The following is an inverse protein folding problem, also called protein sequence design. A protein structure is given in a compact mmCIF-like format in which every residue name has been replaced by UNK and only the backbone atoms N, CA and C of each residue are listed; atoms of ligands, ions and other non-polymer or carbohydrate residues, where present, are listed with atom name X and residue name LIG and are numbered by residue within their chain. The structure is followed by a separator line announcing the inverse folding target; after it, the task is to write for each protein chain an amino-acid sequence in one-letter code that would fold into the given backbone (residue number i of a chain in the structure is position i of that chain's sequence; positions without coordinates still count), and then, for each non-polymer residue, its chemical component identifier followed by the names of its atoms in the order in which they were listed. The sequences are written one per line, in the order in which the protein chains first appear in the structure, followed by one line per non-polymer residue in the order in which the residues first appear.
data_IF_455673270384
#
_entry.id   IF_455673270384
#
_cell.length_a   1.000
_cell.length_b   1.000
_cell.length_c   1.000
_cell.angle_alpha   90.00
_cell.angle_beta   90.00
_cell.angle_gamma   90.00
#
_symmetry.space_group_name_H-M   'P 1'
#
loop_
_entity.id
_entity.type
_entity.pdbx_description
1 polymer ?
#
# COMPACT_ATOMS: atom_id res chain seq x y z
N UNK A 1 -15.35 -26.97 8.92
CA UNK A 1 -14.31 -26.21 8.28
C UNK A 1 -14.02 -25.13 10.03
N UNK A 2 -12.89 -24.88 9.40
CA UNK A 2 -12.16 -23.63 10.44
C UNK A 2 -12.13 -22.31 9.66
N UNK A 3 -13.25 -21.53 10.77
CA UNK A 3 -13.01 -19.98 10.31
C UNK A 3 -11.41 -20.00 9.67
N UNK A 4 -11.34 -18.93 8.09
CA UNK A 4 -10.16 -18.16 8.07
C UNK A 4 -10.42 -16.87 7.97
N UNK A 5 -9.72 -16.18 8.52
CA UNK A 5 -9.58 -14.33 8.48
C UNK A 5 -8.36 -14.13 7.56
N UNK A 6 -8.56 -13.24 6.78
CA UNK A 6 -7.32 -12.23 6.11
C UNK A 6 -7.07 -10.75 6.32
N UNK A 7 -6.16 -10.06 6.16
CA UNK A 7 -6.05 -8.90 6.39
C UNK A 7 -5.70 -8.34 4.63
N UNK A 8 -6.52 -6.98 4.62
CA UNK A 8 -6.83 -6.44 3.00
C UNK A 8 -6.47 -5.03 3.35
N UNK A 9 -5.13 -4.85 2.81
CA UNK A 9 -4.72 -3.48 3.20
C UNK A 9 -4.51 -2.74 1.54
N UNK A 10 -4.63 -1.28 1.35
CA UNK A 10 -3.62 -0.40 0.47
C UNK A 10 -2.98 -0.14 1.20
N UNK A 11 -1.64 -0.47 0.35
CA UNK A 11 -0.37 -0.16 0.70
C UNK A 11 0.56 0.72 -0.08
N UNK A 12 0.82 2.16 0.34
CA UNK A 12 1.01 3.37 -0.13
C UNK A 12 1.07 4.52 0.86
N UNK A 13 1.97 5.52 0.01
CA UNK A 13 2.02 6.77 1.10
C UNK A 13 0.46 7.01 1.56
N UNK A 14 0.95 7.81 2.80
CA UNK A 14 -0.23 8.49 2.97
C UNK A 14 -0.30 9.69 2.38
N UNK A 15 -1.87 10.46 1.89
CA UNK A 15 -2.15 11.24 1.03
C UNK A 15 -3.42 12.27 1.57
N UNK A 16 -3.03 13.24 2.02
CA UNK A 16 -3.62 14.22 2.29
C UNK A 16 -4.93 14.85 1.80
N UNK A 17 -4.87 14.61 0.63
CA UNK A 17 -5.43 15.21 -0.81
C UNK A 17 -6.25 14.17 -1.66
N UNK A 18 -6.49 12.71 -0.51
CA UNK A 18 -6.93 11.80 -1.63
C UNK A 18 -8.20 11.92 -2.27
N UNK A 19 -8.47 11.48 -3.38
CA UNK A 19 -10.07 11.55 -3.79
C UNK A 19 -9.73 11.97 -5.28
N UNK A 20 -11.20 12.31 -5.76
CA UNK A 20 -10.85 12.00 -7.04
C UNK A 20 -10.48 14.08 -7.54
N UNK A 21 -10.69 14.31 -6.68
CA UNK A 21 -9.96 16.20 -6.89
C UNK A 21 -8.63 16.45 -7.53
N UNK A 22 -8.07 17.27 -7.52
CA UNK A 22 -6.63 17.64 -8.17
C UNK A 22 -5.90 17.38 -6.57
N UNK A 23 -4.32 17.11 -7.07
CA UNK A 23 -4.21 16.87 -8.01
C UNK A 23 -4.39 15.27 -8.76
N UNK A 24 -4.39 15.12 -10.16
CA UNK A 24 -4.30 14.41 -10.83
C UNK A 24 -3.70 13.02 -10.23
N UNK A 25 -4.00 11.41 -10.07
CA UNK A 25 -3.29 10.27 -8.92
C UNK A 25 -1.90 10.42 -9.76
N UNK A 26 -1.58 10.54 -10.91
CA UNK A 26 -0.68 10.36 -11.92
C UNK A 26 0.34 12.13 -11.86
N UNK A 27 -0.26 13.07 -11.06
CA UNK A 27 0.51 14.36 -10.68
C UNK A 27 0.92 14.37 -9.48
N UNK A 28 0.52 13.55 -8.69
CA UNK A 28 1.39 13.27 -7.35
C UNK A 28 2.70 12.81 -7.11
N UNK A 29 3.75 13.15 -6.31
CA UNK A 29 5.13 13.35 -6.39
C UNK A 29 5.55 12.89 -4.76
N UNK A 30 6.25 12.12 -4.82
CA UNK A 30 6.44 11.47 -3.18
C UNK A 30 8.29 11.35 -3.49
N UNK A 31 8.60 11.73 -2.37
CA UNK A 31 10.30 11.60 -1.69
C UNK A 31 10.40 10.13 -1.61
N UNK A 32 11.64 9.30 -1.91
CA UNK A 32 12.42 8.27 -1.60
C UNK A 32 11.92 7.69 -0.12
N UNK A 33 11.58 9.38 0.55
CA UNK A 33 11.47 9.00 2.14
C UNK A 33 10.62 8.49 2.66
N UNK A 34 9.47 9.21 1.74
CA UNK A 34 8.30 9.26 2.04
C UNK A 34 8.01 7.36 1.40
N UNK A 35 8.08 7.14 -0.03
CA UNK A 35 7.95 6.34 -0.47
C UNK A 35 8.47 4.87 0.76
N UNK A 36 9.80 5.08 1.30
CA UNK A 36 10.05 3.99 2.13
C UNK A 36 9.52 3.67 3.51
N UNK A 37 9.10 5.03 3.70
CA UNK A 37 8.15 5.01 5.25
C UNK A 37 6.99 4.03 5.10
N UNK A 38 6.43 4.32 3.58
CA UNK A 38 5.27 3.49 3.86
C UNK A 38 5.48 1.76 3.41
N UNK A 39 6.82 1.37 2.90
CA UNK A 39 7.65 0.03 2.73
C UNK A 39 7.68 0.03 4.42
N UNK A 40 8.17 0.54 5.34
CA UNK A 40 8.37 -0.02 6.30
C UNK A 40 7.20 -0.48 6.96
N UNK A 41 6.08 0.52 7.18
CA UNK A 41 4.70 0.41 7.65
C UNK A 41 3.68 -0.55 7.36
N UNK A 42 4.21 -1.10 6.05
CA UNK A 42 3.43 -2.35 4.66
C UNK A 42 4.20 -3.46 6.05
N UNK A 43 6.09 -2.77 6.12
CA UNK A 43 6.24 -4.57 6.77
C UNK A 43 5.48 -4.71 8.05
N UNK A 44 5.74 -3.81 8.73
CA UNK A 44 5.22 -3.85 10.42
C UNK A 44 3.77 -4.18 10.19
N UNK A 45 3.03 -3.66 9.29
CA UNK A 45 1.45 -4.54 9.35
C UNK A 45 1.42 -6.01 9.00
N UNK A 46 2.43 -6.24 8.26
CA UNK A 46 2.73 -7.79 7.64
C UNK A 46 3.08 -8.76 9.04
N UNK A 47 4.48 -8.11 9.78
CA UNK A 47 4.93 -8.63 10.71
C UNK A 47 3.49 -9.05 11.71
N UNK A 48 2.67 -7.68 12.13
CA UNK A 48 1.76 -7.65 13.33
C UNK A 48 0.92 -8.55 12.96
N UNK A 49 0.47 -8.78 11.54
CA UNK A 49 -0.50 -9.92 10.84
C UNK A 49 -0.29 -11.24 11.53
N UNK A 50 0.77 -11.57 11.17
CA UNK A 50 1.55 -13.07 11.39
C UNK A 50 1.56 -13.13 12.96
N UNK A 51 2.25 -12.31 13.66
CA UNK A 51 1.67 -12.35 15.21
C UNK A 51 0.42 -12.31 15.75
N UNK A 52 -0.51 -11.75 15.65
CA UNK A 52 -1.74 -12.12 15.65
C UNK A 52 -2.76 -13.07 14.85
N UNK A 53 -1.90 -14.05 14.21
CA UNK A 53 -2.09 -15.50 13.59
C UNK A 53 -3.79 -14.65 12.45
N UNK A 54 -3.43 -13.92 11.58
CA UNK A 54 -4.29 -13.90 10.62
C UNK A 54 -3.96 -14.79 9.48
N UNK A 55 -4.67 -15.63 8.54
CA UNK A 55 -4.28 -16.71 7.86
C UNK A 55 -3.87 -16.32 6.45
N UNK A 56 -3.96 -14.78 5.97
CA UNK A 56 -3.10 -14.10 4.98
C UNK A 56 -3.44 -12.51 5.24
N UNK A 57 -2.51 -12.37 4.53
CA UNK A 57 -2.21 -10.76 4.30
C UNK A 57 -1.84 -10.76 2.63
N UNK A 58 -3.12 -9.57 2.08
CA UNK A 58 -2.78 -9.02 0.80
C UNK A 58 -2.65 -7.75 0.46
N UNK A 59 -2.11 -7.25 -0.47
CA UNK A 59 -2.39 -6.42 -0.98
C UNK A 59 -3.10 -5.41 -2.28
N UNK A 60 -3.29 -4.20 -1.98
CA UNK A 60 -4.54 -3.96 -3.22
C UNK A 60 -3.55 -3.17 -3.89
N UNK A 61 -3.44 -3.74 -5.48
CA UNK A 61 -2.84 -2.73 -6.95
C UNK A 61 -3.53 -1.79 -7.38
N UNK A 62 -3.02 -0.82 -7.36
CA UNK A 62 -3.16 0.67 -7.97
C UNK A 62 -1.97 0.94 -8.73
N UNK A 63 -1.85 1.25 -10.06
CA UNK A 63 -1.26 2.20 -10.86
C UNK A 63 -1.25 2.90 -11.08
N UNK A 64 -1.35 4.33 -10.01
CA UNK A 64 -1.61 5.48 -10.36
C UNK A 64 -0.21 6.31 -10.09
N UNK A 65 1.26 5.72 -10.22
CA UNK A 65 2.06 6.21 -10.23
C UNK A 65 2.53 7.31 -11.50
N UNK A 66 3.32 8.26 -11.31
CA UNK A 66 4.08 9.37 -12.07
C UNK A 66 4.59 8.87 -12.89
N UNK A 67 5.26 7.72 -12.92
CA UNK A 67 6.24 6.47 -13.96
C UNK A 67 5.56 5.83 -14.81
N UNK A 68 3.77 5.70 -14.76
CA UNK A 68 3.13 4.86 -15.58
C UNK A 68 3.27 3.32 -15.06
N UNK A 69 2.64 2.18 -15.95
CA UNK A 69 1.95 1.30 -16.19
C UNK A 69 2.80 0.17 -15.75
N UNK A 70 4.48 0.16 -16.10
CA UNK A 70 5.37 -0.02 -15.74
C UNK A 70 6.90 0.42 -15.59
N UNK A 71 6.88 0.48 -13.63
CA UNK A 71 8.46 0.49 -13.67
C UNK A 71 8.12 -0.30 -12.08
N UNK A 72 7.99 -1.54 -11.57
CA UNK A 72 8.39 -2.17 -10.39
C UNK A 72 6.90 -1.79 -9.76
N UNK A 73 6.01 -3.54 -9.63
CA UNK A 73 5.16 -3.47 -8.53
C UNK A 73 5.49 -3.76 -7.24
N UNK A 74 4.24 -2.64 -6.21
CA UNK A 74 4.10 -2.73 -5.11
C UNK A 74 5.26 -3.42 -4.16
N UNK A 75 4.84 -2.62 -2.88
CA UNK A 75 5.50 -2.93 -1.71
C UNK A 75 4.81 -4.29 -1.24
#
# INVERSE_FOLDING_TARGET
MTMRTGVFLFGGVEMEDAGPDLPAPTDRRYTNEQMWKATEQIIDAACLSDKLGFDSFWLTEHHFQYEGYEVVPNG
#
